data_IF_826986785029
#
_entry.id   IF_826986785029
#
_cell.length_a   1.000
_cell.length_b   1.000
_cell.length_c   1.000
_cell.angle_alpha   90.00
_cell.angle_beta   90.00
_cell.angle_gamma   90.00
#
_symmetry.space_group_name_H-M   'P 1'
#
loop_
_entity.id
_entity.type
_entity.pdbx_description
1 polymer ?
#
# COMPACT_ATOMS: atom_id res chain seq x y z
N UNK A 1 4.86 12.37 17.66
CA UNK A 1 3.53 11.37 17.48
C UNK A 1 2.04 12.20 16.98
N UNK A 2 1.93 12.02 16.12
CA UNK A 2 0.51 13.15 16.09
C UNK A 2 -0.86 12.26 16.85
N UNK A 3 -1.11 10.78 16.07
CA UNK A 3 -2.32 10.42 17.24
C UNK A 3 -1.96 8.73 16.65
N UNK A 4 -2.99 8.07 17.60
CA UNK A 4 -3.23 6.81 17.42
C UNK A 4 -4.34 6.50 16.24
N UNK A 5 -4.15 5.16 15.99
CA UNK A 5 -5.26 4.85 14.91
C UNK A 5 -6.46 3.65 15.26
N UNK A 6 -7.08 3.74 15.13
CA UNK A 6 -8.30 2.28 14.89
C UNK A 6 -9.13 2.07 14.14
N UNK A 7 -8.80 0.89 13.19
CA UNK A 7 -9.08 0.69 11.89
C UNK A 7 -10.87 -0.35 12.35
N UNK A 8 -11.68 -0.21 11.77
CA UNK A 8 -12.86 -0.30 11.17
C UNK A 8 -13.94 -0.47 10.19
N UNK A 9 -15.09 -0.80 10.68
CA UNK A 9 -15.84 -0.88 9.08
C UNK A 9 -17.00 0.49 9.66
N UNK A 10 -17.44 1.00 8.64
CA UNK A 10 -17.61 2.56 8.93
C UNK A 10 -19.67 2.45 9.49
N UNK A 11 -19.85 1.31 9.28
CA UNK A 11 -21.05 1.12 9.63
C UNK A 11 -21.03 1.00 11.36
N UNK A 12 -19.78 0.76 11.80
CA UNK A 12 -19.48 1.09 13.37
C UNK A 12 -19.62 2.44 13.87
N UNK A 13 -18.83 3.31 12.78
CA UNK A 13 -18.91 4.27 13.55
C UNK A 13 -20.04 5.21 14.15
N UNK A 14 -20.72 5.21 13.82
CA UNK A 14 -22.12 5.74 14.89
C UNK A 14 -22.39 5.35 16.32
N UNK A 15 -21.84 3.81 16.40
CA UNK A 15 -21.67 3.83 18.13
C UNK A 15 -20.49 3.63 18.32
N UNK A 16 -19.54 3.63 17.77
CA UNK A 16 -18.31 4.32 18.60
C UNK A 16 -18.70 5.70 18.65
N UNK A 17 -18.80 7.07 17.74
CA UNK A 17 -19.05 8.49 18.21
C UNK A 17 -19.98 8.18 19.62
N UNK A 18 -20.80 7.69 20.15
CA UNK A 18 -21.59 7.82 21.18
C UNK A 18 -20.90 7.04 22.26
N UNK A 19 -20.45 5.86 21.80
CA UNK A 19 -20.21 4.85 23.01
C UNK A 19 -18.53 4.86 23.59
N UNK A 20 -17.30 5.11 22.74
CA UNK A 20 -16.26 5.41 22.54
C UNK A 20 -15.84 4.14 22.01
N UNK A 21 -14.20 3.75 21.34
CA UNK A 21 -13.98 2.44 20.97
C UNK A 21 -13.76 1.35 22.35
N UNK A 22 -14.74 0.49 22.11
CA UNK A 22 -14.96 -0.35 23.22
C UNK A 22 -14.16 -1.72 23.28
N UNK A 23 -13.61 -2.46 24.00
CA UNK A 23 -13.17 -3.57 24.42
C UNK A 23 -13.80 -4.74 23.07
N UNK A 24 -13.65 -5.62 23.15
CA UNK A 24 -14.36 -7.13 22.65
C UNK A 24 -14.99 -7.45 23.84
N UNK A 25 -14.40 -7.58 24.89
CA UNK A 25 -15.37 -7.85 25.82
C UNK A 25 -16.61 -7.07 26.30
N UNK A 26 -15.94 -5.87 26.09
CA UNK A 26 -17.10 -4.90 26.94
C UNK A 26 -17.98 -4.37 25.66
N UNK A 27 -17.84 -4.49 24.17
CA UNK A 27 -19.02 -5.02 23.15
C UNK A 27 -20.12 -6.04 23.54
N UNK A 28 -19.41 -7.10 23.98
CA UNK A 28 -20.33 -8.24 24.11
C UNK A 28 -21.08 -8.39 25.35
N UNK A 29 -20.39 -7.63 26.69
CA UNK A 29 -21.24 -7.49 27.97
C UNK A 29 -22.30 -6.56 27.70
N UNK A 30 -22.20 -5.70 26.80
CA UNK A 30 -23.09 -4.76 26.70
C UNK A 30 -24.20 -4.48 25.46
N UNK A 31 -23.79 -6.05 24.94
CA UNK A 31 -24.67 -6.67 23.77
C UNK A 31 -25.05 -5.56 22.06
N UNK A 32 -23.84 -5.04 22.16
CA UNK A 32 -23.73 -4.17 20.96
C UNK A 32 -23.54 -4.71 19.98
N UNK A 33 -24.48 -4.52 18.57
CA UNK A 33 -24.34 -5.18 17.26
C UNK A 33 -22.79 -4.08 16.67
N UNK A 34 -22.07 -5.16 16.39
CA UNK A 34 -20.87 -4.67 15.43
C UNK A 34 -20.64 -4.97 13.98
N UNK A 35 -19.90 -4.61 12.96
CA UNK A 35 -19.63 -5.38 12.11
C UNK A 35 -17.89 -5.52 12.03
N UNK A 36 -17.97 -6.91 12.02
CA UNK A 36 -16.44 -7.52 11.97
C UNK A 36 -15.51 -7.04 10.65
N UNK A 37 -14.52 -6.56 10.69
CA UNK A 37 -13.42 -6.71 9.84
C UNK A 37 -12.66 -7.44 9.30
N UNK A 38 -12.78 -8.23 11.06
CA UNK A 38 -11.43 -9.72 10.81
C UNK A 38 -12.47 -10.83 10.97
N UNK A 39 -10.97 -11.69 10.42
CA UNK A 39 -11.71 -12.88 10.73
C UNK A 39 -11.91 -13.42 12.14
N UNK A 40 -12.66 -14.50 12.14
CA UNK A 40 -13.30 -15.08 13.29
C UNK A 40 -11.88 -15.72 14.06
N UNK A 41 -10.86 -16.28 13.18
CA UNK A 41 -9.54 -16.74 13.60
C UNK A 41 -8.94 -15.70 14.27
N UNK A 42 -8.41 -14.81 13.95
CA UNK A 42 -8.09 -13.74 14.67
C UNK A 42 -8.18 -13.29 15.36
N UNK A 43 -9.61 -12.94 15.70
CA UNK A 43 -10.61 -13.07 16.92
C UNK A 43 -10.13 -13.54 18.08
N UNK A 44 -10.51 -15.16 17.78
CA UNK A 44 -10.13 -16.38 18.75
C UNK A 44 -8.70 -16.12 19.34
N UNK A 45 -7.56 -15.98 18.17
CA UNK A 45 -6.08 -16.03 18.77
C UNK A 45 -6.26 -15.06 20.22
N UNK A 46 -6.47 -13.34 19.87
CA UNK A 46 -6.58 -12.53 20.38
C UNK A 46 -7.21 -12.90 22.23
N UNK A 47 -8.63 -13.77 22.03
CA UNK A 47 -8.93 -14.48 23.01
C UNK A 47 -8.28 -14.77 24.35
N UNK A 48 -7.16 -16.07 23.50
CA UNK A 48 -5.91 -16.63 24.18
C UNK A 48 -5.35 -16.00 24.48
N UNK A 49 -4.43 -15.12 24.12
CA UNK A 49 -3.22 -14.31 24.48
C UNK A 49 -3.48 -13.38 25.81
N UNK A 50 -2.71 -13.34 26.55
CA UNK A 50 -3.03 -12.58 27.50
C UNK A 50 -1.90 -11.67 27.45
N UNK A 51 -1.76 -10.36 28.77
CA UNK A 51 -0.88 -9.12 29.12
C UNK A 51 0.04 -9.50 30.04
N UNK A 52 1.05 -9.11 30.08
CA UNK A 52 1.57 -9.35 31.88
C UNK A 52 0.97 -9.62 32.83
N UNK A 53 -0.24 -8.96 33.10
CA UNK A 53 -1.19 -9.18 34.16
C UNK A 53 -2.38 -10.13 33.75
N UNK A 54 -2.00 -11.42 33.13
CA UNK A 54 -2.77 -11.98 32.85
C UNK A 54 -4.36 -12.21 32.32
N UNK A 55 -4.36 -10.53 31.84
CA UNK A 55 -6.08 -10.23 31.01
C UNK A 55 -5.61 -10.65 30.26
N UNK A 56 -6.99 -11.29 29.07
CA UNK A 56 -6.82 -11.55 28.12
C UNK A 56 -7.01 -10.36 27.28
N UNK A 57 -6.30 -10.09 26.04
CA UNK A 57 -6.32 -9.12 24.87
C UNK A 57 -7.71 -8.54 24.75
N UNK A 58 -8.63 -9.38 24.62
CA UNK A 58 -10.35 -8.78 24.53
C UNK A 58 -10.46 -7.90 25.35
N UNK A 59 -10.08 -7.82 26.25
CA UNK A 59 -10.40 -6.72 27.90
C UNK A 59 -9.62 -5.86 26.80
N UNK A 60 -8.91 -5.30 25.87
CA UNK A 60 -8.22 -4.15 25.66
C UNK A 60 -9.09 -3.54 24.18
N UNK A 61 -9.00 -2.15 24.26
CA UNK A 61 -9.14 -1.54 22.95
C UNK A 61 -7.47 -1.37 22.47
N UNK A 62 -7.00 -2.11 20.75
CA UNK A 62 -5.96 -1.92 20.37
C UNK A 62 -5.88 -0.88 19.67
N UNK A 63 -4.79 0.40 19.85
CA UNK A 63 -4.94 1.21 18.49
C UNK A 63 -3.76 1.36 18.18
N UNK A 64 -3.38 1.15 16.85
CA UNK A 64 -2.12 1.67 16.07
C UNK A 64 -1.24 2.67 16.22
N UNK A 65 -0.16 2.93 16.19
CA UNK A 65 0.98 3.76 15.67
C UNK A 65 0.85 3.94 14.55
N UNK A 66 1.00 3.37 13.27
CA UNK A 66 0.91 3.60 12.25
C UNK A 66 -0.73 2.45 11.49
N UNK A 67 -1.48 3.41 11.24
CA UNK A 67 -2.77 2.86 10.50
C UNK A 67 -2.28 2.16 8.95
N UNK A 68 -1.41 2.78 7.99
CA UNK A 68 -0.82 1.92 6.86
C UNK A 68 -0.13 0.84 6.91
N UNK A 69 -0.25 -0.45 7.61
CA UNK A 69 0.12 -1.58 7.87
C UNK A 69 -0.29 -3.00 7.38
N UNK A 70 0.47 -3.56 7.79
CA UNK A 70 -0.27 -5.24 6.82
C UNK A 70 -1.67 -5.63 7.14
N UNK A 71 -2.04 -5.08 8.69
CA UNK A 71 -3.44 -5.66 8.86
C UNK A 71 -4.46 -4.88 8.01
N UNK A 72 -4.26 -3.79 7.98
CA UNK A 72 -5.17 -3.03 7.13
C UNK A 72 -4.69 -3.01 5.73
N UNK A 73 -4.32 -3.48 4.85
CA UNK A 73 -3.59 -3.26 3.82
C UNK A 73 -4.35 -4.98 3.45
N UNK A 74 -4.65 -6.14 4.36
CA UNK A 74 -5.03 -7.24 4.44
C UNK A 74 -6.86 -6.95 3.91
N UNK A 75 -7.07 -6.04 4.53
CA UNK A 75 -8.64 -5.94 4.47
C UNK A 75 -8.89 -5.25 3.54
N UNK A 76 -8.04 -4.16 3.08
CA UNK A 76 -8.49 -3.63 1.69
C UNK A 76 -8.32 -4.33 0.74
N UNK A 77 -7.65 -5.50 0.68
CA UNK A 77 -7.66 -6.44 -0.49
C UNK A 77 -9.03 -7.60 -0.54
N UNK A 78 -9.10 -7.52 1.11
CA UNK A 78 -9.96 -9.24 0.98
C UNK A 78 -11.21 -8.07 0.41
N UNK A 79 -11.65 -7.10 1.09
CA UNK A 79 -12.88 -6.19 1.13
C UNK A 79 -12.82 -5.10 0.51
N UNK A 80 -12.12 -4.61 -0.38
CA UNK A 80 -11.96 -3.50 -0.70
C UNK A 80 -11.92 -2.49 0.53
N UNK A 81 -11.67 -1.17 0.12
CA UNK A 81 -11.67 0.04 1.25
C UNK A 81 -13.12 0.51 1.45
N UNK A 82 -14.18 0.33 0.77
CA UNK A 82 -15.66 0.88 0.16
C UNK A 82 -16.28 1.18 1.67
N UNK A 83 -15.88 0.05 2.36
CA UNK A 83 -16.35 0.00 4.22
C UNK A 83 -15.73 0.56 5.36
N UNK A 84 -14.57 0.38 4.70
CA UNK A 84 -13.39 0.86 5.97
C UNK A 84 -13.01 2.35 6.08
N UNK A 85 -13.05 2.44 7.51
CA UNK A 85 -12.56 3.64 7.98
C UNK A 85 -11.88 3.62 9.16
N UNK A 86 -10.45 4.41 9.43
CA UNK A 86 -9.55 4.91 10.25
C UNK A 86 -9.76 5.82 11.18
N UNK A 87 -9.87 5.75 12.24
CA UNK A 87 -10.78 6.79 13.36
C UNK A 87 -9.12 6.81 13.62
N UNK A 88 -9.24 8.75 13.73
CA UNK A 88 -7.66 9.27 14.67
C UNK A 88 -7.96 9.81 15.68
N UNK A 89 -7.28 9.13 17.06
CA UNK A 89 -7.44 9.47 18.44
C UNK A 89 -6.11 10.82 18.73
N UNK A 90 -6.55 11.26 19.62
CA UNK A 90 -5.70 12.50 20.37
C UNK A 90 -4.65 11.70 21.07
N UNK A 91 -2.95 12.35 20.73
CA UNK A 91 -2.50 11.01 22.01
C UNK A 91 -2.64 11.03 23.13
N UNK A 92 -3.57 12.05 23.83
CA UNK A 92 -3.98 12.23 25.39
C UNK A 92 -4.29 10.53 25.51
N UNK A 93 -4.96 9.49 24.93
CA UNK A 93 -4.70 8.40 24.90
C UNK A 93 -4.13 7.38 25.37
N UNK A 94 -3.04 8.03 25.19
CA UNK A 94 -1.84 7.16 25.81
C UNK A 94 -1.29 7.38 27.74
N UNK A 95 -2.30 8.73 28.29
CA UNK A 95 -2.62 8.99 29.45
C UNK A 95 -3.40 7.86 30.42
N UNK A 96 -4.31 6.86 29.51
CA UNK A 96 -4.99 6.07 29.97
C UNK A 96 -4.42 5.06 31.23
N UNK A 97 -4.35 4.65 32.27
CA UNK A 97 -4.07 3.95 33.32
C UNK A 97 -4.08 2.28 32.85
N UNK A 98 -3.25 1.82 33.04
CA UNK A 98 -2.85 0.57 32.99
C UNK A 98 -3.06 0.04 31.74
N UNK A 99 -2.44 0.85 30.47
CA UNK A 99 -2.31 0.69 29.24
C UNK A 99 -0.66 -0.01 29.01
N UNK A 100 -0.65 -1.10 28.04
CA UNK A 100 0.22 -1.80 27.26
C UNK A 100 0.59 -0.79 26.20
N UNK A 101 2.09 -0.94 26.00
CA UNK A 101 2.53 -0.18 24.33
C UNK A 101 3.63 -1.94 23.95
N UNK A 102 3.24 -2.35 23.07
CA UNK A 102 3.72 -3.72 21.86
C UNK A 102 4.81 -3.25 21.39
N UNK A 103 5.75 -4.09 20.86
CA UNK A 103 6.58 -3.62 19.74
C UNK A 103 6.22 -4.08 18.38
N UNK A 104 5.11 -4.61 18.35
CA UNK A 104 4.77 -5.72 16.77
C UNK A 104 2.90 -5.85 17.47
N UNK A 105 2.85 -6.77 16.63
CA UNK A 105 1.43 -7.39 16.62
C UNK A 105 1.12 -8.01 18.02
N UNK A 106 0.43 -7.81 19.22
CA UNK A 106 0.05 -8.13 20.14
C UNK A 106 -0.31 -9.39 20.27
N UNK A 107 -0.72 -10.50 19.37
CA UNK A 107 -1.29 -11.49 19.17
C UNK A 107 0.09 -12.21 19.00
N UNK A 108 0.81 -11.57 18.50
CA UNK A 108 2.15 -12.70 18.12
C UNK A 108 3.45 -13.04 18.94
N UNK A 109 3.57 -14.19 19.11
CA UNK A 109 4.25 -14.74 20.76
C UNK A 109 5.62 -13.83 20.32
N UNK A 110 6.18 -13.87 19.74
CA UNK A 110 7.57 -12.92 19.71
C UNK A 110 7.06 -11.37 20.44
N UNK A 111 6.03 -11.07 20.14
CA UNK A 111 6.20 -9.58 20.42
C UNK A 111 6.06 -9.29 21.88
N UNK A 112 6.33 -8.14 22.44
CA UNK A 112 7.03 -8.10 23.77
C UNK A 112 5.73 -6.55 24.18
N UNK A 113 5.10 -6.71 25.82
CA UNK A 113 4.61 -5.69 26.16
C UNK A 113 5.13 -4.96 27.25
N UNK A 114 5.05 -4.00 26.89
CA UNK A 114 6.13 -2.55 27.53
C UNK A 114 4.77 -1.48 28.89
N UNK A 115 5.27 -1.46 29.93
CA UNK A 115 4.12 0.13 30.39
C UNK A 115 4.49 0.84 28.95
N UNK A 116 3.65 2.09 29.62
CA UNK A 116 3.76 3.59 29.20
C UNK A 116 5.15 4.22 28.91
N UNK A 117 6.15 4.11 29.78
CA UNK A 117 7.60 4.53 30.02
C UNK A 117 8.28 4.03 29.01
N UNK A 118 8.41 2.46 29.58
CA UNK A 118 9.47 1.69 28.23
C UNK A 118 8.83 1.72 26.70
N UNK A 119 7.70 1.38 26.53
CA UNK A 119 7.25 1.50 25.82
C UNK A 119 7.10 2.54 24.68
N UNK A 120 7.01 4.03 24.92
CA UNK A 120 7.63 5.16 24.44
C UNK A 120 8.76 5.44 23.70
N UNK A 121 10.14 4.77 24.17
CA UNK A 121 11.22 4.59 24.23
C UNK A 121 11.32 3.03 23.31
N UNK A 122 10.78 2.43 23.15
CA UNK A 122 10.99 1.11 22.29
C UNK A 122 10.33 1.64 20.91
N UNK A 123 9.19 2.55 20.97
CA UNK A 123 8.34 2.92 19.74
C UNK A 123 9.32 4.02 19.38
N UNK A 124 10.21 4.95 19.99
CA UNK A 124 10.65 5.83 19.43
C UNK A 124 12.18 5.60 18.59
N UNK A 125 12.87 4.55 19.49
CA UNK A 125 13.79 3.56 18.97
C UNK A 125 13.51 2.73 17.61
N UNK A 126 12.47 2.39 17.59
CA UNK A 126 11.89 1.76 16.21
C UNK A 126 10.79 2.87 15.26
N UNK A 127 11.21 3.63 15.56
CA UNK A 127 10.24 4.87 14.76
C UNK A 127 10.17 4.44 12.95
N UNK A 128 11.53 4.72 12.93
CA UNK A 128 11.87 4.76 11.45
C UNK A 128 11.43 3.52 10.49
N UNK A 129 11.24 2.03 11.59
CA UNK A 129 10.78 1.36 11.04
C UNK A 129 8.86 1.15 11.08
N UNK A 130 8.54 2.03 11.77
CA UNK A 130 7.05 2.18 12.21
C UNK A 130 6.55 3.49 11.12
N UNK A 131 7.04 4.22 10.75
CA UNK A 131 7.00 5.05 9.79
C UNK A 131 7.07 4.52 8.10
N UNK A 132 7.82 3.41 8.18
CA UNK A 132 8.01 2.66 6.85
C UNK A 132 6.77 3.44 5.72
N UNK A 133 7.13 3.15 4.73
CA UNK A 133 6.06 2.64 3.33
C UNK A 133 6.20 1.14 3.19
N UNK A 134 6.99 0.72 3.54
CA UNK A 134 7.28 -0.83 2.92
C UNK A 134 7.84 -2.03 4.32
N UNK A 135 7.26 -2.86 4.15
CA UNK A 135 7.60 -4.02 5.30
C UNK A 135 7.96 -5.41 4.56
N UNK A 136 8.88 -6.24 5.53
CA UNK A 136 8.94 -7.45 4.93
C UNK A 136 8.83 -8.45 5.87
N UNK A 137 8.59 -10.03 6.31
CA UNK A 137 9.12 -10.57 7.09
C UNK A 137 10.51 -10.99 7.83
N UNK A 138 11.50 -10.76 6.67
CA UNK A 138 13.09 -11.29 6.94
C UNK A 138 13.62 -10.25 7.96
N UNK A 139 13.29 -8.90 7.94
CA UNK A 139 14.34 -8.72 8.87
C UNK A 139 13.16 -7.78 9.91
N UNK A 140 11.62 -8.66 10.34
CA UNK A 140 10.81 -8.42 11.05
C UNK A 140 9.88 -7.40 11.45
N UNK A 141 10.24 -6.13 9.84
CA UNK A 141 9.47 -4.77 9.77
C UNK A 141 8.04 -5.13 9.83
N UNK A 142 7.64 -6.10 9.26
CA UNK A 142 5.61 -6.69 9.06
C UNK A 142 5.55 -6.70 10.69
N UNK A 143 5.87 -7.66 11.60
CA UNK A 143 5.71 -7.10 12.75
C UNK A 143 5.79 -6.04 13.34
N UNK A 144 7.08 -5.20 13.36
CA UNK A 144 7.37 -3.76 14.24
C UNK A 144 6.08 -2.66 13.72
N UNK A 145 6.20 -2.75 12.24
CA UNK A 145 5.03 -1.68 11.71
C UNK A 145 3.25 -1.96 12.38
N UNK A 146 2.98 -3.24 12.85
CA UNK A 146 1.97 -3.42 13.38
C UNK A 146 2.00 -2.85 15.28
N UNK A 147 3.13 -2.53 15.44
CA UNK A 147 3.24 -1.58 17.15
C UNK A 147 1.57 -0.83 17.51
N UNK A 148 1.11 -1.88 18.60
CA UNK A 148 0.09 -1.59 19.13
C UNK A 148 0.05 -0.66 20.69
N UNK A 149 -0.66 0.25 21.07
CA UNK A 149 -1.21 0.32 22.32
C UNK A 149 -2.59 -0.31 22.62
N UNK A 150 -2.59 -0.51 23.50
CA UNK A 150 -3.58 -1.37 24.24
C UNK A 150 -4.26 -1.17 25.46
N UNK A 151 -5.24 0.05 25.14
CA UNK A 151 -5.96 0.53 26.14
C UNK A 151 -7.06 -0.23 26.83
N UNK A 152 -7.20 -0.39 28.55
CA UNK A 152 -8.02 -1.40 29.42
C UNK A 152 -9.85 -0.78 29.03
N UNK A 153 -10.40 -1.70 28.57
CA UNK A 153 -11.89 -1.51 28.51
C UNK A 153 -12.56 -0.96 27.61
N UNK A 154 -12.38 0.37 27.14
CA UNK A 154 -12.52 1.47 26.70
C UNK A 154 -12.12 2.42 26.39
N UNK A 155 -11.80 3.44 24.87
CA UNK A 155 -11.43 4.62 24.79
C UNK A 155 -12.54 5.69 24.42
N UNK A 156 -12.71 6.73 25.40
CA UNK A 156 -13.37 7.71 25.43
C UNK A 156 -14.26 8.41 23.94
N UNK A 157 -15.17 8.52 23.43
CA UNK A 157 -15.57 9.52 22.15
C UNK A 157 -14.97 10.97 22.51
N UNK A 158 -14.54 11.47 23.38
CA UNK A 158 -14.18 12.49 23.59
C UNK A 158 -12.34 12.63 23.07
N UNK A 159 -11.88 11.89 22.97
CA UNK A 159 -10.30 11.77 22.03
C UNK A 159 -10.38 11.36 20.87
N UNK A 160 -11.67 10.84 20.14
CA UNK A 160 -11.44 10.91 18.84
C UNK A 160 -11.65 12.24 17.90
N UNK A 161 -10.50 12.68 17.23
CA UNK A 161 -10.00 14.39 16.69
C UNK A 161 -10.91 14.01 14.97
N UNK A 162 -10.94 13.27 14.35
CA UNK A 162 -11.14 12.81 12.75
C UNK A 162 -11.12 10.94 12.02
N UNK A 163 -11.82 11.49 11.13
CA UNK A 163 -12.01 9.66 10.58
C UNK A 163 -11.36 10.07 8.89
N UNK A 164 -10.80 8.94 9.20
CA UNK A 164 -9.99 8.52 7.58
C UNK A 164 -10.84 7.64 6.54
N UNK A 165 -11.37 7.93 5.62
CA UNK A 165 -11.60 7.08 4.11
C UNK A 165 -10.64 7.20 3.23
N UNK A 166 -10.81 6.69 2.49
CA UNK A 166 -10.34 5.66 1.04
C UNK A 166 -10.49 7.14 -0.44
N UNK A 167 -11.56 7.59 0.06
CA UNK A 167 -11.92 8.77 -0.95
C UNK A 167 -12.88 9.22 -0.90
N UNK A 168 -13.49 10.20 -1.58
CA UNK A 168 -14.45 11.36 -1.42
C UNK A 168 -15.91 11.05 -1.37
N UNK A 169 -16.43 10.04 -2.42
CA UNK A 169 -17.87 9.15 -1.93
C UNK A 169 -18.05 8.32 -0.50
N UNK A 170 -16.45 8.05 -0.52
CA UNK A 170 -16.99 7.14 1.16
C UNK A 170 -17.20 8.19 2.43
N UNK A 171 -16.33 9.28 2.14
CA UNK A 171 -16.58 10.52 3.08
C UNK A 171 -17.67 10.95 3.44
N UNK A 172 -18.19 11.05 2.03
CA UNK A 172 -19.99 11.35 2.18
C UNK A 172 -20.70 10.30 2.52
N UNK A 173 -20.68 9.26 2.36
CA UNK A 173 -21.43 8.09 2.75
C UNK A 173 -21.25 7.91 4.12
N UNK A 174 -20.00 8.18 5.06
CA UNK A 174 -19.35 8.44 6.16
C UNK A 174 -20.48 9.41 7.17
N UNK A 175 -20.30 10.71 6.32
CA UNK A 175 -21.06 12.07 7.30
C UNK A 175 -22.58 11.26 6.80
N UNK A 176 -23.13 11.02 6.16
CA UNK A 176 -24.27 10.42 6.38
C UNK A 176 -24.98 9.32 7.09
N UNK A 177 -24.22 8.90 7.46
CA UNK A 177 -24.57 7.38 8.73
C UNK A 177 -24.37 8.51 10.09
N UNK A 178 -23.31 8.74 10.06
CA UNK A 178 -22.94 9.39 11.88
C UNK A 178 -23.67 10.49 12.30
N UNK A 179 -24.19 10.71 13.79
CA UNK A 179 -24.51 11.70 14.00
C UNK A 179 -24.22 12.50 14.16
N UNK A 180 -22.32 13.00 14.66
CA UNK A 180 -21.79 13.87 15.19
C UNK A 180 -21.15 14.44 13.81
N UNK A 181 -22.16 15.32 13.37
CA UNK A 181 -21.11 16.21 12.54
C UNK A 181 -20.15 17.02 12.41
N UNK A 182 -19.59 17.26 13.78
CA UNK A 182 -18.48 18.15 13.79
C UNK A 182 -17.49 17.19 13.74
N UNK A 183 -17.48 16.18 13.39
CA UNK A 183 -15.91 15.36 13.28
C UNK A 183 -15.96 15.46 11.67
N UNK A 184 -14.34 15.64 11.27
CA UNK A 184 -13.95 15.74 10.61
C UNK A 184 -14.09 14.24 9.44
N UNK A 185 -14.67 14.46 8.22
CA UNK A 185 -13.88 12.87 7.62
C UNK A 185 -13.30 13.26 6.27
N UNK A 186 -11.96 12.60 6.36
CA UNK A 186 -11.55 13.64 5.07
C UNK A 186 -11.05 12.28 4.38
N UNK A 187 -10.87 12.34 3.44
CA UNK A 187 -10.16 11.17 1.51
C UNK A 187 -8.80 11.31 2.01
N UNK A 188 -8.07 10.22 2.35
CA UNK A 188 -6.66 10.09 2.11
C UNK A 188 -6.11 8.64 1.58
N UNK A 189 -6.63 8.44 0.51
CA UNK A 189 -6.69 7.23 -0.24
C UNK A 189 -5.35 6.95 0.05
N UNK A 190 -4.26 7.19 0.10
CA UNK A 190 -2.78 6.65 0.33
C UNK A 190 -2.77 6.15 1.43
N UNK A 191 -3.26 5.99 2.64
CA UNK A 191 -3.73 5.38 3.98
C UNK A 191 -4.34 3.97 3.57
N UNK A 192 -4.82 4.00 2.03
CA UNK A 192 -5.50 2.28 1.95
C UNK A 192 -4.47 2.30 0.48
N UNK A 193 -3.71 2.58 0.52
CA UNK A 193 -2.86 1.96 -0.57
C UNK A 193 -3.29 2.11 -1.88
N UNK A 194 -4.36 3.33 -2.23
CA UNK A 194 -4.78 4.17 -3.56
C UNK A 194 -3.95 4.82 -3.86
N UNK A 195 -3.79 5.53 -5.14
CA UNK A 195 -2.95 6.38 -5.48
C UNK A 195 -4.02 7.30 -5.54
N UNK A 196 -2.81 8.65 -4.56
CA UNK A 196 -3.15 10.42 -3.90
C UNK A 196 -4.27 10.84 -5.16
N UNK A 197 -3.52 10.47 -6.55
CA UNK A 197 -4.31 11.22 -7.84
C UNK A 197 -4.20 10.03 -8.51
N UNK A 198 -5.44 10.29 -9.46
CA UNK A 198 -5.57 9.17 -10.98
C UNK A 198 -6.30 10.46 -12.03
N UNK A 199 -5.52 10.00 -13.11
CA UNK A 199 -5.76 10.92 -14.49
C UNK A 199 -6.59 9.55 -15.60
N UNK A 200 -7.41 9.77 -15.62
CA UNK A 200 -8.23 9.11 -17.13
C UNK A 200 -7.91 9.68 -18.19
N UNK A 201 -7.13 8.81 -18.94
CA UNK A 201 -6.72 8.84 -20.33
C UNK A 201 -7.64 8.11 -21.35
N UNK A 202 -8.25 7.12 -21.26
CA UNK A 202 -8.94 6.23 -21.16
C UNK A 202 -9.71 5.34 -20.52
N UNK A 203 -10.52 4.41 -21.02
CA UNK A 203 -11.56 3.35 -20.23
C UNK A 203 -10.18 2.77 -19.75
N UNK A 204 -9.05 2.77 -20.08
CA UNK A 204 -8.06 1.14 -19.69
C UNK A 204 -7.25 2.51 -19.78
N UNK A 205 -6.62 3.01 -19.88
CA UNK A 205 -5.58 3.41 -19.29
C UNK A 205 -5.65 4.80 -18.25
N UNK A 206 -4.76 5.32 -17.00
CA UNK A 206 -4.77 6.28 -16.27
C UNK A 206 -3.37 6.47 -16.15
N UNK A 207 -2.98 7.74 -15.77
CA UNK A 207 -2.04 8.31 -15.15
C UNK A 207 -2.49 8.11 -13.09
N UNK A 208 -1.55 7.71 -12.57
CA UNK A 208 -1.47 7.52 -11.03
C UNK A 208 0.19 8.51 -10.35
N UNK A 209 -0.70 9.38 -9.25
CA UNK A 209 0.19 9.39 -8.67
C UNK A 209 0.54 8.30 -7.15
N UNK A 210 1.28 7.96 -6.92
CA UNK A 210 1.42 6.61 -6.03
C UNK A 210 2.67 6.16 -5.65
N UNK A 211 2.59 4.78 -4.86
CA UNK A 211 3.36 3.65 -5.25
C UNK A 211 3.32 2.90 -5.83
N UNK A 212 4.02 2.16 -7.01
CA UNK A 212 3.50 1.50 -8.26
C UNK A 212 3.42 -0.12 -7.67
N UNK A 213 4.47 0.19 -6.65
CA UNK A 213 4.23 -1.71 -6.06
C UNK A 213 3.19 -1.81 -5.09
N UNK A 214 2.45 -1.21 -4.61
CA UNK A 214 0.54 -1.56 -4.11
C UNK A 214 -0.06 -1.06 -5.50
N UNK A 215 0.46 -1.34 -6.68
CA UNK A 215 -0.99 -1.77 -7.69
C UNK A 215 -1.75 -3.23 -7.83
N UNK A 216 -2.76 -2.48 -8.04
CA UNK A 216 -3.51 -4.10 -7.91
C UNK A 216 -3.36 -4.76 -9.47
N UNK A 217 -2.79 -3.82 -10.20
CA UNK A 217 -2.05 -4.70 -11.51
C UNK A 217 -1.62 -6.29 -11.81
N UNK A 218 -1.96 -6.88 -12.38
CA UNK A 218 -1.35 -8.10 -12.51
C UNK A 218 0.39 -7.88 -12.64
N UNK A 219 0.75 -7.46 -13.49
CA UNK A 219 2.24 -7.51 -13.89
C UNK A 219 2.77 -5.47 -13.75
N UNK A 220 3.77 -5.82 -12.49
CA UNK A 220 4.45 -4.61 -12.14
C UNK A 220 5.63 -4.27 -13.26
N UNK A 221 5.96 -2.99 -13.84
CA UNK A 221 7.29 -2.87 -14.33
C UNK A 221 8.57 -2.18 -13.91
N UNK A 222 9.49 -2.91 -13.62
CA UNK A 222 10.57 -2.26 -13.20
C UNK A 222 11.67 -1.86 -14.41
N UNK A 223 12.04 -0.28 -14.10
CA UNK A 223 12.85 0.37 -15.38
C UNK A 223 14.43 -0.41 -14.45
N UNK A 224 15.34 -0.91 -15.77
CA UNK A 224 16.21 -1.59 -15.45
C UNK A 224 17.24 -0.92 -16.39
N UNK A 225 18.53 -1.58 -16.20
CA UNK A 225 19.70 -1.14 -17.61
C UNK A 225 19.94 -2.76 -17.88
N UNK A 226 20.32 -2.69 -18.91
CA UNK A 226 20.90 -4.36 -19.24
C UNK A 226 22.63 -4.83 -18.63
N UNK A 227 22.97 -4.07 -17.91
CA UNK A 227 24.91 -5.00 -17.27
C UNK A 227 24.15 -5.46 -15.65
N UNK A 228 23.21 -5.92 -15.74
CA UNK A 228 22.70 -6.34 -14.36
C UNK A 228 23.06 -5.84 -12.66
N UNK A 229 23.02 -4.54 -12.48
CA UNK A 229 22.55 -3.47 -11.53
C UNK A 229 21.30 -2.77 -11.31
N UNK A 230 21.32 -3.25 -10.07
CA UNK A 230 19.79 -2.26 -9.87
C UNK A 230 20.58 -1.65 -8.13
N UNK A 231 20.23 -0.38 -8.33
CA UNK A 231 21.70 0.47 -7.54
C UNK A 231 21.22 1.97 -7.07
N UNK A 232 19.57 2.58 -7.96
CA UNK A 232 19.26 3.51 -7.31
C UNK A 232 17.79 3.39 -7.88
N UNK A 233 16.68 4.29 -7.35
CA UNK A 233 15.82 4.88 -7.58
C UNK A 233 14.70 3.90 -7.70
N UNK A 234 13.42 3.07 -8.58
CA UNK A 234 12.60 2.37 -8.44
C UNK A 234 13.26 0.67 -8.70
N UNK A 235 14.44 0.59 -9.24
CA UNK A 235 15.04 -0.44 -9.31
C UNK A 235 15.83 -0.92 -8.15
N UNK A 236 16.78 0.25 -7.28
CA UNK A 236 16.85 -0.60 -5.85
C UNK A 236 15.70 -0.58 -5.08
N UNK A 237 14.62 -0.02 -4.95
CA UNK A 237 13.36 -0.38 -4.18
C UNK A 237 13.46 -1.56 -4.56
N UNK A 238 12.88 -2.18 -5.89
CA UNK A 238 12.80 -3.87 -6.55
C UNK A 238 13.79 -4.16 -5.75
N UNK A 239 15.05 -3.92 -6.01
CA UNK A 239 16.32 -5.24 -5.60
C UNK A 239 16.05 -5.71 -4.14
N UNK A 240 15.70 -4.83 -3.31
CA UNK A 240 15.23 -5.16 -1.62
C UNK A 240 14.39 -5.33 -1.29
N UNK A 241 12.94 -4.79 -1.58
CA UNK A 241 11.56 -5.35 -1.52
C UNK A 241 11.68 -6.94 -2.58
N UNK A 242 12.14 -7.25 -3.52
CA UNK A 242 12.04 -8.37 -4.45
C UNK A 242 13.07 -9.24 -4.83
N UNK A 243 13.89 -9.75 -3.91
CA UNK A 243 15.56 -10.23 -3.66
C UNK A 243 15.75 -11.04 -4.69
N UNK A 244 13.99 -12.07 -4.95
CA UNK A 244 14.15 -13.08 -6.09
C UNK A 244 14.19 -12.32 -7.95
N UNK A 245 13.09 -11.37 -7.56
CA UNK A 245 13.15 -10.11 -9.11
C UNK A 245 14.58 -10.01 -9.70
N UNK A 246 15.78 -9.78 -8.11
CA UNK A 246 16.91 -9.35 -8.98
C UNK A 246 17.89 -10.26 -9.14
N UNK A 247 17.50 -11.41 -8.83
CA UNK A 247 18.41 -12.70 -9.07
C UNK A 247 18.39 -12.74 -10.16
N UNK A 248 16.70 -12.97 -10.98
CA UNK A 248 16.56 -13.14 -12.00
C UNK A 248 16.48 -12.03 -13.25
N UNK A 249 16.79 -11.08 -12.68
CA UNK A 249 16.95 -10.21 -13.85
C UNK A 249 18.77 -10.45 -14.07
N UNK A 250 19.65 -10.31 -12.87
CA UNK A 250 21.26 -10.61 -13.21
C UNK A 250 20.76 -11.65 -14.19
N UNK A 251 20.31 -12.73 -14.46
CA UNK A 251 20.53 -13.81 -15.40
C UNK A 251 20.13 -13.79 -16.65
N UNK A 252 18.69 -12.66 -16.95
CA UNK A 252 18.54 -12.44 -17.78
C UNK A 252 19.32 -11.11 -18.54
N UNK A 253 20.04 -10.85 -18.33
CA UNK A 253 21.13 -9.57 -18.54
C UNK A 253 22.25 -10.50 -18.90
N UNK A 254 22.94 -11.61 -17.96
CA UNK A 254 23.90 -12.59 -18.33
C UNK A 254 23.20 -13.04 -19.93
N UNK A 255 22.57 -13.75 -20.06
CA UNK A 255 21.81 -14.62 -20.92
C UNK A 255 21.38 -13.70 -22.59
N UNK A 256 21.01 -12.57 -21.76
CA UNK A 256 20.79 -11.41 -23.01
C UNK A 256 19.73 -11.36 -23.75
N UNK A 257 18.62 -11.88 -22.65
CA UNK A 257 17.33 -12.11 -22.82
C UNK A 257 16.68 -10.76 -23.00
N UNK A 258 17.57 -10.04 -21.69
CA UNK A 258 16.86 -8.66 -21.59
C UNK A 258 17.85 -7.48 -22.31
N UNK A 259 17.63 -6.77 -23.39
CA UNK A 259 18.23 -5.97 -24.16
C UNK A 259 17.37 -4.35 -24.36
N UNK A 260 18.06 -3.44 -24.72
CA UNK A 260 17.20 -2.29 -24.63
C UNK A 260 16.33 -2.73 -26.19
N UNK A 261 14.99 -2.87 -26.23
CA UNK A 261 13.93 -2.36 -27.12
C UNK A 261 13.11 -4.00 -27.17
N UNK A 262 13.70 -4.71 -25.76
CA UNK A 262 13.43 -6.37 -25.74
C UNK A 262 13.35 -6.20 -24.29
N UNK A 263 12.08 -6.04 -23.37
CA UNK A 263 11.59 -6.59 -22.38
C UNK A 263 11.51 -7.89 -21.89
N UNK A 264 11.81 -8.29 -20.41
CA UNK A 264 11.85 -9.37 -20.01
C UNK A 264 11.15 -9.52 -19.17
N UNK A 265 9.64 -10.81 -19.45
CA UNK A 265 8.99 -11.19 -18.37
C UNK A 265 9.39 -12.23 -17.40
N UNK A 266 9.42 -11.54 -16.16
CA UNK A 266 9.28 -12.56 -14.85
C UNK A 266 7.96 -13.35 -14.41
N UNK A 267 7.66 -14.25 -14.62
CA UNK A 267 6.23 -14.63 -14.19
C UNK A 267 6.22 -15.53 -12.61
N UNK A 268 6.28 -14.17 -11.58
CA UNK A 268 6.55 -14.99 -10.22
C UNK A 268 5.79 -15.45 -9.76
N UNK A 269 5.74 -16.61 -9.08
CA UNK A 269 4.81 -18.04 -8.45
C UNK A 269 4.45 -17.49 -6.70
N UNK A 270 5.43 -16.84 -6.67
CA UNK A 270 5.00 -16.62 -5.82
C UNK A 270 4.05 -15.15 -4.95
N UNK A 271 3.07 -15.29 -4.31
CA UNK A 271 2.07 -14.29 -4.08
C UNK A 271 3.01 -12.77 -3.47
N UNK A 272 2.75 -11.75 -4.00
CA UNK A 272 2.96 -10.64 -3.21
C UNK A 272 2.41 -10.08 -2.28
N UNK A 273 1.08 -10.39 -2.28
CA UNK A 273 0.03 -9.86 -1.20
C UNK A 273 -0.07 -10.84 -0.31
N UNK A 274 0.60 -12.09 -0.27
CA UNK A 274 0.85 -13.17 0.90
C UNK A 274 1.89 -12.40 1.71
N UNK A 275 2.85 -11.92 0.99
CA UNK A 275 4.02 -11.58 1.43
C UNK A 275 3.43 -10.25 2.61
N UNK A 276 2.80 -9.07 2.35
CA UNK A 276 2.33 -7.75 2.37
C UNK A 276 1.01 -7.86 3.32
N UNK A 277 0.11 -9.12 3.43
CA UNK A 277 -0.81 -9.43 4.59
C UNK A 277 -0.33 -10.09 5.73
N UNK A 278 -0.81 -9.39 6.83
CA UNK A 278 -1.08 -9.99 8.00
C UNK A 278 -1.50 -11.43 8.29
N UNK A 279 -0.39 -12.36 8.24
CA UNK A 279 -1.28 -13.79 8.58
C UNK A 279 -1.67 -14.26 7.15
N UNK A 280 -1.15 -14.64 6.21
CA UNK A 280 -1.55 -15.18 4.79
C UNK A 280 -2.30 -16.30 4.99
N UNK A 281 -3.19 -16.26 3.61
CA UNK A 281 -4.36 -17.34 3.32
C UNK A 281 -4.22 -17.16 2.07
N UNK A 282 -4.65 -18.55 1.48
CA UNK A 282 -4.72 -19.36 0.09
C UNK A 282 -5.86 -18.09 -0.10
N UNK A 283 -5.50 -17.52 -1.03
CA UNK A 283 -6.86 -16.06 -1.38
C UNK A 283 -6.31 -16.32 -2.91
N UNK A 284 -7.79 -16.97 -3.52
CA UNK A 284 -7.53 -17.05 -5.64
C UNK A 284 -7.85 -15.46 -5.67
N UNK A 285 -6.73 -14.71 -5.79
CA UNK A 285 -7.18 -13.56 -6.33
C UNK A 285 -6.47 -13.62 -7.71
N UNK A 286 -7.14 -12.97 -8.79
CA UNK A 286 -7.43 -13.18 -10.03
C UNK A 286 -5.77 -12.11 -10.19
N UNK A 287 -4.94 -11.78 -9.86
CA UNK A 287 -3.46 -11.07 -9.57
C UNK A 287 -2.66 -11.62 -8.07
N UNK A 288 -2.95 -12.62 -8.08
CA UNK A 288 -2.27 -13.20 -6.57
C UNK A 288 -0.48 -12.90 -6.93
N UNK A 289 -0.46 -14.33 -7.98
CA UNK A 289 0.75 -13.84 -8.62
C UNK A 289 1.32 -12.59 -9.39
N UNK A 290 1.54 -11.66 -8.57
CA UNK A 290 2.30 -10.71 -9.19
C UNK A 290 3.49 -11.01 -10.42
N UNK A 291 3.24 -10.39 -11.59
CA UNK A 291 4.77 -10.52 -12.65
C UNK A 291 5.39 -9.41 -12.65
N UNK A 292 7.26 -9.38 -12.96
CA UNK A 292 7.38 -8.02 -12.74
C UNK A 292 7.97 -8.07 -14.85
N UNK A 293 7.57 -7.29 -14.68
CA UNK A 293 8.34 -7.02 -16.63
C UNK A 293 9.29 -6.22 -16.19
N UNK A 294 10.75 -6.64 -16.48
CA UNK A 294 12.37 -6.24 -16.48
C UNK A 294 12.19 -5.29 -18.00
N UNK A 295 12.26 -3.72 -17.59
CA UNK A 295 11.74 -3.01 -18.64
C UNK A 295 13.41 -2.12 -18.94
N UNK A 296 14.21 -2.80 -20.07
CA UNK A 296 15.32 -1.79 -20.41
C UNK A 296 15.18 -0.46 -20.89
N UNK A 297 15.62 0.69 -19.99
CA UNK A 297 15.32 1.89 -20.17
C UNK A 297 17.16 2.55 -20.89
N UNK A 298 17.99 1.90 -20.39
CA UNK A 298 19.47 2.49 -20.62
C UNK A 298 20.15 1.32 -20.72
N UNK A 299 21.54 1.03 -21.19
CA UNK A 299 22.50 -0.06 -21.42
C UNK A 299 23.31 -0.16 -19.69
N UNK A 300 23.85 1.16 -20.00
CA UNK A 300 25.06 1.20 -18.04
C UNK A 300 24.38 2.22 -17.40
N UNK A 301 24.30 1.98 -16.64
CA UNK A 301 23.37 2.59 -15.49
C UNK A 301 23.62 4.23 -15.41
N UNK A 302 25.73 4.50 -15.59
CA UNK A 302 25.97 5.81 -15.54
C UNK A 302 25.52 6.51 -17.09
N UNK A 303 24.84 5.82 -18.13
CA UNK A 303 24.14 6.51 -18.72
C UNK A 303 22.59 7.22 -18.26
N UNK A 304 22.42 8.26 -19.24
CA UNK A 304 21.03 8.40 -19.45
C UNK A 304 19.87 8.02 -19.67
N UNK A 305 18.83 7.66 -19.92
CA UNK A 305 17.83 6.98 -20.25
C UNK A 305 17.32 7.56 -21.89
N UNK A 306 17.17 5.71 -22.62
CA UNK A 306 17.51 5.62 -24.42
C UNK A 306 15.91 5.65 -24.56
N UNK A 307 15.86 7.15 -25.11
CA UNK A 307 14.18 7.62 -25.71
C UNK A 307 13.62 6.99 -26.62
N UNK A 308 14.67 6.31 -27.37
CA UNK A 308 13.95 5.67 -28.69
C UNK A 308 13.84 4.10 -28.68
N UNK A 309 15.13 3.22 -27.67
CA UNK A 309 14.69 2.34 -27.33
C UNK A 309 13.97 2.29 -26.05
N UNK A 310 13.28 3.13 -25.57
CA UNK A 310 12.46 3.11 -24.46
C UNK A 310 10.81 2.30 -25.47
N UNK A 311 10.97 3.82 -26.65
CA UNK A 311 9.99 3.42 -27.53
C UNK A 311 9.80 2.05 -28.44
N UNK A 312 10.80 1.59 -28.61
CA UNK A 312 11.68 0.43 -29.31
C UNK A 312 10.71 -0.89 -28.00
N UNK A 313 10.90 -0.77 -26.62
CA UNK A 313 10.59 -1.89 -25.63
C UNK A 313 9.28 -1.34 -25.61
N UNK A 314 8.40 -0.57 -25.94
CA UNK A 314 6.56 -0.60 -26.09
C UNK A 314 5.98 -1.13 -26.91
N UNK A 315 6.73 -0.84 -28.14
CA UNK A 315 6.40 -1.47 -29.48
C UNK A 315 6.29 -3.29 -29.17
N UNK A 316 7.62 -3.50 -28.98
CA UNK A 316 8.19 -4.67 -28.05
C UNK A 316 6.95 -5.70 -27.22
N UNK A 317 6.31 -4.79 -26.23
CA UNK A 317 5.55 -5.26 -25.40
C UNK A 317 4.16 -5.05 -26.12
N UNK A 318 3.43 -4.09 -26.87
CA UNK A 318 2.24 -4.13 -27.79
C UNK A 318 2.07 -5.49 -28.44
N UNK A 319 3.16 -5.83 -29.33
CA UNK A 319 3.41 -6.82 -30.10
C UNK A 319 3.31 -8.63 -29.32
N UNK A 320 3.64 -8.47 -27.57
CA UNK A 320 3.80 -9.63 -26.80
C UNK A 320 2.88 -9.81 -25.80
N UNK A 321 2.06 -8.50 -25.26
CA UNK A 321 1.31 -9.13 -24.04
C UNK A 321 0.19 -9.97 -23.94
N UNK A 322 0.12 -10.20 -25.04
CA UNK A 322 -1.35 -11.36 -25.68
C UNK A 322 -0.95 -12.56 -25.52
N UNK A 323 0.52 -13.17 -26.45
CA UNK A 323 0.95 -13.83 -26.42
C UNK A 323 1.32 -14.65 -24.81
N UNK A 324 2.02 -13.45 -23.83
CA UNK A 324 2.38 -13.76 -22.27
C UNK A 324 1.67 -14.22 -21.55
N UNK A 325 0.13 -13.76 -21.78
CA UNK A 325 -1.05 -13.43 -20.89
C UNK A 325 -0.84 -12.66 -19.74
N UNK A 326 -0.11 -11.07 -20.40
CA UNK A 326 -0.37 -9.82 -19.54
C UNK A 326 -2.00 -9.52 -19.61
N UNK A 327 -2.24 -9.82 -17.99
CA UNK A 327 -4.18 -9.06 -17.77
C UNK A 327 -3.74 -7.89 -17.88
N UNK A 328 -3.31 -6.96 -16.80
CA UNK A 328 -3.22 -5.75 -16.62
C UNK A 328 -1.39 -5.18 -16.47
N UNK A 329 -1.33 -3.89 -16.39
CA UNK A 329 0.40 -3.79 -16.53
C UNK A 329 -0.22 -2.35 -15.48
N UNK A 330 1.10 -1.95 -14.61
CA UNK A 330 1.53 -1.14 -13.78
C UNK A 330 3.17 -0.30 -14.43
N UNK A 331 3.16 0.51 -15.38
CA UNK A 331 4.46 1.11 -15.84
C UNK A 331 4.99 2.41 -14.70
N UNK A 332 6.15 2.75 -14.52
CA UNK A 332 6.58 3.54 -14.09
C UNK A 332 6.74 4.59 -15.41
N UNK A 333 6.78 6.36 -15.21
CA UNK A 333 7.02 7.30 -16.36
C UNK A 333 8.73 6.63 -16.77
N UNK A 334 8.79 5.83 -17.79
CA UNK A 334 10.07 5.20 -18.25
C UNK A 334 10.77 6.40 -18.52
N UNK A 335 12.26 6.27 -17.72
CA UNK A 335 13.30 7.15 -17.91
C UNK A 335 13.24 8.64 -17.44
N UNK A 336 11.89 9.10 -16.58
CA UNK A 336 11.50 10.38 -16.64
C UNK A 336 12.41 11.15 -14.46
N UNK A 337 12.79 10.14 -14.55
CA UNK A 337 13.53 9.76 -13.20
C UNK A 337 15.16 10.22 -13.20
N UNK A 338 15.78 9.52 -12.66
CA UNK A 338 17.24 9.16 -12.54
C UNK A 338 17.70 9.21 -14.24
N UNK A 339 17.02 8.94 -15.26
CA UNK A 339 16.90 8.52 -16.14
C UNK A 339 17.25 9.98 -17.26
N UNK A 340 16.88 11.12 -16.41
CA UNK A 340 16.55 12.57 -17.08
C UNK A 340 16.13 12.74 -18.13
N UNK A 341 15.20 11.99 -18.87
CA UNK A 341 14.41 12.24 -19.91
C UNK A 341 13.06 13.22 -19.32
N UNK A 342 12.20 13.78 -19.90
CA UNK A 342 11.43 14.94 -19.91
C UNK A 342 9.95 14.14 -20.15
N UNK A 343 9.37 14.15 -18.82
CA UNK A 343 7.80 13.57 -18.87
C UNK A 343 6.96 14.52 -20.41
N UNK A 344 7.12 15.76 -20.42
CA UNK A 344 6.50 16.63 -21.51
C UNK A 344 6.47 15.97 -22.40
N UNK A 345 8.00 14.85 -23.30
CA UNK A 345 8.10 14.03 -24.15
C UNK A 345 7.96 12.81 -24.34
N UNK A 346 7.83 11.97 -23.04
CA UNK A 346 8.10 10.68 -23.00
C UNK A 346 6.52 10.04 -22.74
N UNK A 347 5.31 10.95 -21.91
CA UNK A 347 4.22 10.85 -21.45
C UNK A 347 3.53 10.91 -23.24
N UNK A 348 3.45 11.47 -23.88
CA UNK A 348 2.94 11.25 -25.34
C UNK A 348 2.87 10.28 -26.06
N UNK A 349 4.19 9.58 -25.86
CA UNK A 349 5.27 8.68 -26.60
C UNK A 349 4.43 6.93 -26.19
N UNK A 350 4.54 7.37 -24.29
CA UNK A 350 3.87 6.25 -23.78
C UNK A 350 2.62 6.14 -23.81
N UNK A 351 1.78 7.08 -24.22
CA UNK A 351 0.26 7.25 -24.22
C UNK A 351 -0.62 6.37 -25.89
N UNK A 352 0.91 6.97 -26.65
CA UNK A 352 0.14 6.91 -28.37
C UNK A 352 0.64 5.18 -28.06
N UNK A 353 1.57 4.02 -27.89
CA UNK A 353 1.55 3.32 -27.44
C UNK A 353 0.94 2.56 -26.89
N UNK A 354 0.80 2.76 -25.70
CA UNK A 354 -0.36 2.37 -24.35
C UNK A 354 -1.39 2.58 -24.71
N UNK A 355 -2.48 3.51 -25.66
CA UNK A 355 -3.27 3.41 -25.94
C UNK A 355 -4.27 2.60 -26.52
N UNK A 356 -4.01 1.92 -27.28
CA UNK A 356 -4.43 0.77 -27.85
C UNK A 356 -4.74 -0.45 -27.62
N UNK A 357 -4.25 -0.71 -26.04
CA UNK A 357 -4.11 -1.84 -25.05
C UNK A 357 -5.57 -2.32 -24.52
N UNK A 358 -5.79 -3.76 -24.90
CA UNK A 358 -7.50 -4.05 -24.73
C UNK A 358 -7.28 -4.77 -23.03
N UNK A 359 -6.37 -4.58 -22.45
CA UNK A 359 -6.06 -4.36 -20.91
C UNK A 359 -5.79 -3.10 -20.09
N UNK A 360 -6.35 -3.12 -19.04
CA UNK A 360 -5.80 -1.92 -18.06
C UNK A 360 -4.76 -1.86 -17.67
N UNK A 361 -4.32 -0.29 -17.67
CA UNK A 361 -2.93 0.12 -17.99
C UNK A 361 -2.85 1.12 -16.80
N UNK A 362 -2.09 1.17 -15.63
CA UNK A 362 -1.60 2.66 -14.81
C UNK A 362 0.05 2.84 -15.07
N UNK A 363 0.19 4.48 -15.91
CA UNK A 363 1.29 4.76 -15.68
C UNK A 363 1.43 5.93 -13.92
N UNK A 364 2.58 5.20 -13.35
CA UNK A 364 3.08 5.83 -12.38
C UNK A 364 3.41 7.08 -12.37
N UNK A 365 3.76 8.42 -12.61
CA UNK A 365 4.28 9.29 -12.01
C UNK A 365 5.39 9.63 -11.04
N UNK A 366 6.72 10.37 -11.44
CA UNK A 366 7.59 10.20 -10.99
C UNK A 366 7.61 10.90 -9.61
N UNK A 367 7.86 10.73 -8.95
CA UNK A 367 8.27 11.18 -7.63
C UNK A 367 8.36 12.26 -6.80
N UNK A 368 10.14 12.03 -7.97
CA UNK A 368 11.10 13.23 -7.16
C UNK A 368 11.07 14.62 -8.17
N UNK A 369 9.61 14.61 -9.01
CA UNK A 369 9.46 15.83 -9.98
C UNK A 369 8.04 16.42 -10.42
N UNK A 370 7.37 17.42 -9.63
CA UNK A 370 5.88 17.95 -9.51
C UNK A 370 5.92 17.79 -11.27
N UNK A 371 5.20 17.53 -11.57
CA UNK A 371 4.45 17.56 -13.63
C UNK A 371 3.57 18.65 -13.62
N UNK A 372 3.74 19.81 -14.43
CA UNK A 372 2.89 20.47 -14.63
C UNK A 372 1.26 20.15 -15.17
N UNK A 373 0.23 20.37 -14.64
CA UNK A 373 -1.00 20.14 -15.01
C UNK A 373 -1.25 19.70 -16.51
N UNK A 374 -0.72 20.76 -17.04
CA UNK A 374 -0.84 20.84 -19.08
C UNK A 374 -0.50 19.69 -19.24
N UNK A 375 0.74 18.79 -18.94
CA UNK A 375 1.33 17.70 -19.07
C UNK A 375 0.59 16.79 -19.03
N UNK A 376 -0.50 16.84 -18.28
CA UNK A 376 -1.47 15.34 -17.57
C UNK A 376 -2.69 15.32 -18.20
N UNK A 377 -2.66 16.21 -18.78
CA UNK A 377 -4.58 16.53 -19.70
C UNK A 377 -4.30 15.40 -20.86
N UNK A 378 -5.11 14.39 -21.33
CA UNK A 378 -5.68 13.52 -22.18
C UNK A 378 -5.34 14.13 -23.52
N UNK A 379 -5.66 15.83 -23.68
CA UNK A 379 -5.37 15.96 -25.16
C UNK A 379 -3.89 16.87 -25.40
N UNK A 380 -3.27 16.80 -24.37
CA UNK A 380 -2.02 16.76 -24.08
C UNK A 380 -1.20 15.70 -24.63
N UNK A 381 -1.66 14.74 -23.76
CA UNK A 381 -1.10 13.14 -24.14
C UNK A 381 -0.88 12.36 -25.60
N UNK A 382 -2.37 12.24 -25.83
CA UNK A 382 -3.00 12.39 -27.25
C UNK A 382 -2.57 12.95 -28.66
N UNK A 383 -2.42 14.27 -28.30
CA UNK A 383 -1.68 15.15 -29.41
C UNK A 383 -1.26 14.84 -30.49
N UNK A 384 -0.84 13.72 -30.52
CA UNK A 384 0.15 13.19 -31.52
C UNK A 384 -0.77 11.94 -31.94
N UNK A 385 -1.45 11.00 -31.98
CA UNK A 385 -2.24 10.13 -31.89
C UNK A 385 -2.69 10.41 -33.64
N UNK A 386 -3.16 11.70 -33.56
CA UNK A 386 -3.99 12.26 -34.76
C UNK A 386 -2.77 12.60 -35.55
N UNK A 387 -2.13 11.48 -36.75
CA UNK A 387 -1.88 11.93 -38.19
C UNK A 387 -1.33 10.57 -38.11
#
# INVERSE_FOLDING_TARGET
>A
MKSLYYITHIENLDSILTHGILSHQTVEDKGLKYTAIYDKEIVSNRKKKTTPDEKSLWQYSNVYFQPRNPMLYRVVLERGAKDIAVIALYPQVLQSPGLYITDGNAANEITHFYNYRDGIQIITDMWDTIKGEWWNSLDGSKRKIMAECLIPNAISPDLIHSIYVANHTNAERVKSLINRKEIPVIPEPTMFFYPAKQYQISNKLFLAEGDMFFSNMQTLTVSVNTVGIMGKGLASRAKYQFPDVYVVYQDACRKKWLRMGKPYLYKREASLDDELMDEPKEFDSPNSNKWFLLFPTKKHWREDSDFNGIEEGLIWLKNNYKAEKIKSIALPALGCGLGKLNWKDVGPMMCKHLFEFDINIAIYLPREREIPKEFLTKEYLLSKISC
#
